data_IF_963262934936
#
_entry.id   IF_963262934936
#
_cell.length_a   1.000
_cell.length_b   1.000
_cell.length_c   1.000
_cell.angle_alpha   90.00
_cell.angle_beta   90.00
_cell.angle_gamma   90.00
#
_symmetry.space_group_name_H-M   'P 1'
#
loop_
_entity.id
_entity.type
_entity.pdbx_description
1 polymer ?
#
# COMPACT_ATOMS: atom_id res chain seq x y z
N UNK A 1 -46.88 -29.04 -17.99
CA UNK A 1 -46.96 -27.81 -17.20
C UNK A 1 -45.88 -27.63 -16.21
N UNK A 2 -44.58 -27.56 -16.72
CA UNK A 2 -43.48 -26.77 -17.23
C UNK A 2 -44.20 -25.06 -16.93
N UNK A 3 -43.04 -24.54 -16.35
CA UNK A 3 -42.27 -23.11 -16.60
C UNK A 3 -41.23 -23.12 -15.73
N UNK A 4 -39.88 -23.16 -16.87
CA UNK A 4 -38.24 -23.10 -16.01
C UNK A 4 -38.20 -21.82 -15.18
N UNK A 5 -36.94 -21.64 -14.94
CA UNK A 5 -35.83 -19.88 -15.21
C UNK A 5 -35.82 -19.72 -13.49
N UNK A 6 -34.05 -19.69 -13.53
CA UNK A 6 -33.06 -19.09 -14.32
C UNK A 6 -31.97 -19.89 -13.46
N UNK A 7 -30.70 -21.00 -13.66
CA UNK A 7 -29.57 -20.76 -13.41
C UNK A 7 -28.98 -19.40 -13.40
N UNK A 8 -28.05 -19.87 -12.93
CA UNK A 8 -26.16 -19.24 -14.04
C UNK A 8 -25.81 -19.24 -13.15
N UNK A 9 -24.92 -20.58 -13.86
CA UNK A 9 -23.45 -21.59 -13.30
C UNK A 9 -22.43 -21.14 -14.40
N UNK A 10 -21.25 -20.88 -14.23
CA UNK A 10 -19.55 -21.69 -14.50
C UNK A 10 -18.66 -20.92 -14.13
N UNK A 11 -18.17 -21.78 -12.82
CA UNK A 11 -16.59 -21.69 -12.50
C UNK A 11 -16.26 -22.64 -12.80
N UNK A 12 -15.33 -23.25 -13.86
CA UNK A 12 -14.68 -23.93 -14.39
C UNK A 12 -13.16 -23.10 -14.95
N UNK A 13 -12.46 -22.73 -14.35
CA UNK A 13 -10.81 -23.48 -14.58
C UNK A 13 -10.69 -25.19 -14.32
N UNK A 14 -10.25 -25.75 -15.57
CA UNK A 14 -9.26 -26.82 -15.47
C UNK A 14 -8.75 -27.20 -17.10
N UNK A 15 -7.51 -27.05 -17.49
CA UNK A 15 -7.04 -27.85 -18.41
C UNK A 15 -7.63 -28.84 -18.96
N UNK A 16 -7.90 -29.05 -20.44
CA UNK A 16 -7.73 -30.17 -21.24
C UNK A 16 -7.83 -29.93 -22.82
N UNK A 17 -6.51 -29.71 -23.63
CA UNK A 17 -6.30 -30.24 -24.61
C UNK A 17 -6.52 -31.31 -25.21
N UNK A 18 -7.85 -31.36 -26.31
CA UNK A 18 -7.45 -31.56 -27.49
C UNK A 18 -8.02 -31.56 -28.30
N UNK A 19 -8.39 -30.98 -29.83
CA UNK A 19 -9.10 -31.63 -31.30
C UNK A 19 -10.79 -30.82 -30.83
N UNK A 20 -11.09 -29.91 -32.25
CA UNK A 20 -11.52 -30.07 -33.26
C UNK A 20 -11.21 -29.14 -34.20
N UNK A 21 -10.72 -29.27 -35.80
CA UNK A 21 -10.42 -28.32 -36.35
C UNK A 21 -12.24 -27.75 -37.02
N UNK A 22 -11.96 -26.38 -37.26
CA UNK A 22 -13.13 -26.31 -38.52
C UNK A 22 -14.39 -25.25 -38.29
N UNK A 23 -13.82 -23.80 -37.89
CA UNK A 23 -14.92 -22.87 -39.29
C UNK A 23 -14.49 -21.28 -39.11
N UNK A 24 -13.74 -20.69 -39.64
CA UNK A 24 -13.80 -19.20 -40.37
C UNK A 24 -14.64 -18.24 -39.68
N UNK A 25 -13.95 -17.48 -39.23
CA UNK A 25 -14.42 -15.92 -39.53
C UNK A 25 -12.51 -15.54 -39.35
N UNK A 26 -12.21 -14.76 -40.56
CA UNK A 26 -11.15 -13.92 -40.78
C UNK A 26 -10.78 -13.08 -39.48
N UNK A 27 -9.78 -13.29 -38.49
CA UNK A 27 -9.52 -12.92 -37.88
C UNK A 27 -8.04 -13.41 -37.88
N UNK A 28 -6.96 -12.82 -37.83
CA UNK A 28 -5.57 -13.43 -38.10
C UNK A 28 -5.43 -13.91 -36.50
N UNK A 29 -5.52 -14.96 -36.39
CA UNK A 29 -5.60 -16.03 -35.14
C UNK A 29 -4.00 -16.05 -34.65
N UNK A 30 -3.25 -15.04 -34.00
CA UNK A 30 -2.16 -14.91 -33.10
C UNK A 30 -1.63 -15.81 -32.82
N UNK A 31 -0.32 -16.50 -33.21
CA UNK A 31 0.74 -17.65 -32.47
C UNK A 31 0.24 -17.41 -31.26
N UNK A 32 1.08 -18.36 -30.08
CA UNK A 32 0.47 -18.88 -28.72
C UNK A 32 1.72 -17.54 -28.57
N UNK A 33 2.48 -17.13 -29.31
CA UNK A 33 4.14 -16.77 -28.67
C UNK A 33 3.13 -15.34 -28.55
N UNK A 34 2.91 -14.84 -29.96
CA UNK A 34 1.73 -13.68 -30.60
C UNK A 34 1.33 -13.11 -29.52
N UNK A 35 0.40 -14.14 -29.03
CA UNK A 35 -0.75 -13.77 -27.87
C UNK A 35 -0.19 -13.48 -26.39
N UNK A 36 1.15 -14.55 -25.85
CA UNK A 36 1.29 -13.88 -24.75
C UNK A 36 2.50 -12.55 -24.86
N UNK A 37 2.80 -12.43 -26.09
CA UNK A 37 4.23 -11.24 -26.27
C UNK A 37 2.47 -9.89 -26.28
N UNK A 38 0.98 -9.73 -26.88
CA UNK A 38 0.59 -9.43 -26.70
C UNK A 38 -0.33 -8.70 -25.02
N UNK A 39 -0.35 -9.99 -24.46
CA UNK A 39 -0.68 -10.53 -22.84
C UNK A 39 -0.01 -9.28 -22.27
N UNK A 40 1.40 -10.07 -22.40
CA UNK A 40 2.82 -9.11 -21.47
C UNK A 40 2.09 -7.16 -22.02
N UNK A 41 2.09 -7.42 -22.85
CA UNK A 41 2.27 -5.38 -23.38
C UNK A 41 1.12 -5.20 -22.39
N UNK A 42 -0.30 -5.80 -22.86
CA UNK A 42 -1.77 -4.92 -22.10
C UNK A 42 -1.65 -4.62 -20.40
N UNK A 43 -0.89 -6.07 -19.90
CA UNK A 43 -0.53 -6.04 -18.48
C UNK A 43 0.75 -5.38 -18.14
N UNK A 44 1.39 -4.78 -18.99
CA UNK A 44 2.44 -3.62 -18.76
C UNK A 44 1.64 -2.06 -18.39
N UNK A 45 0.83 -1.89 -19.43
CA UNK A 45 0.14 -1.11 -19.82
C UNK A 45 -0.95 -0.60 -18.44
N UNK A 46 -1.31 -1.40 -18.16
CA UNK A 46 -2.05 -1.48 -16.79
C UNK A 46 -1.43 -1.03 -15.84
N UNK A 47 -0.35 -1.92 -15.69
CA UNK A 47 0.45 -1.80 -14.42
C UNK A 47 1.01 -0.35 -14.03
N UNK A 48 1.24 0.64 -15.22
CA UNK A 48 1.83 1.66 -15.16
C UNK A 48 0.21 2.54 -15.42
N UNK A 49 -0.64 2.67 -15.93
CA UNK A 49 -1.60 3.16 -15.58
C UNK A 49 -1.64 3.06 -14.04
N UNK A 50 -2.05 2.09 -13.12
CA UNK A 50 -1.63 1.52 -11.55
C UNK A 50 -1.05 2.87 -11.25
N UNK A 51 -0.07 2.51 -11.25
CA UNK A 51 1.34 3.59 -10.56
C UNK A 51 0.98 4.86 -11.19
N UNK A 52 0.50 5.26 -12.13
CA UNK A 52 0.33 6.48 -12.42
C UNK A 52 -1.02 7.19 -11.69
N UNK A 53 -1.66 6.49 -11.07
CA UNK A 53 -3.40 6.62 -10.66
C UNK A 53 -2.67 6.52 -8.78
N UNK A 54 -2.32 6.42 -8.76
CA UNK A 54 -1.62 6.40 -7.31
C UNK A 54 -0.96 7.30 -6.78
N UNK A 55 0.30 7.86 -8.15
CA UNK A 55 1.44 8.71 -7.82
C UNK A 55 0.00 10.28 -7.91
N UNK A 56 -1.18 10.18 -8.87
CA UNK A 56 -1.58 11.42 -9.30
C UNK A 56 -2.61 11.66 -8.40
N UNK A 57 -3.20 10.65 -7.51
CA UNK A 57 -4.22 11.45 -6.62
C UNK A 57 -3.25 11.38 -5.29
N UNK A 58 -4.20 12.00 -4.44
CA UNK A 58 -4.12 12.57 -2.61
C UNK A 58 -4.70 11.12 -1.86
N UNK A 59 -4.60 10.52 -0.99
CA UNK A 59 -4.84 9.00 -0.25
C UNK A 59 -4.88 9.86 1.53
N UNK A 60 -5.72 9.89 2.09
CA UNK A 60 -6.14 9.62 3.30
C UNK A 60 -5.83 8.93 4.39
N UNK A 61 -5.04 8.26 5.40
CA UNK A 61 -5.75 7.28 6.14
C UNK A 61 -6.50 7.04 6.64
N UNK A 62 -7.39 5.55 6.00
CA UNK A 62 -8.39 5.22 6.44
C UNK A 62 -8.42 4.11 7.49
N UNK A 63 -7.96 3.36 7.56
CA UNK A 63 -7.63 2.04 8.55
C UNK A 63 -6.27 1.02 8.48
N UNK A 64 -6.07 0.59 9.54
CA UNK A 64 -4.41 -0.55 9.36
C UNK A 64 -5.02 -1.94 9.82
N UNK A 65 -5.17 -2.86 8.78
CA UNK A 65 -5.31 -4.04 9.29
C UNK A 65 -4.10 -5.03 9.59
N UNK A 66 -3.86 -5.05 11.28
CA UNK A 66 -2.49 -5.79 11.59
C UNK A 66 -2.78 -7.19 10.92
N UNK A 67 -1.46 -8.07 10.73
CA UNK A 67 -1.39 -9.54 10.77
C UNK A 67 -2.01 -10.30 11.67
N UNK A 68 -2.37 -11.14 11.28
CA UNK A 68 -2.30 -12.41 12.67
C UNK A 68 -1.29 -12.52 13.38
N UNK A 69 0.32 -12.80 13.01
CA UNK A 69 1.44 -12.47 13.55
C UNK A 69 1.95 -11.56 14.30
N UNK A 70 1.32 -10.14 14.10
CA UNK A 70 1.92 -8.86 14.34
C UNK A 70 0.72 -8.85 15.71
N UNK A 71 -0.72 -9.22 15.28
CA UNK A 71 -1.55 -9.34 16.55
C UNK A 71 -0.97 -10.35 17.29
N UNK A 72 -0.94 -11.70 17.33
CA UNK A 72 -0.09 -12.37 18.10
C UNK A 72 0.85 -11.68 19.10
N UNK A 73 2.33 -11.14 18.65
CA UNK A 73 3.14 -10.67 19.02
C UNK A 73 2.79 -9.32 20.03
N UNK A 74 2.14 -8.92 19.41
CA UNK A 74 1.99 -7.63 20.59
C UNK A 74 1.00 -7.91 22.00
N UNK A 75 0.86 -9.31 21.95
CA UNK A 75 0.10 -9.58 23.33
C UNK A 75 0.89 -10.64 23.93
N UNK A 76 2.62 -10.80 24.13
CA UNK A 76 3.40 -11.36 24.87
C UNK A 76 4.26 -10.36 24.80
N UNK A 77 5.23 -10.96 26.41
CA UNK A 77 5.97 -9.94 27.81
C UNK A 77 6.71 -9.29 26.81
N UNK A 78 7.35 -9.63 25.43
CA UNK A 78 8.57 -8.79 24.24
C UNK A 78 7.99 -8.11 23.39
N UNK A 79 6.74 -8.34 23.29
CA UNK A 79 5.56 -7.42 22.52
C UNK A 79 5.53 -5.90 22.01
N UNK A 80 6.72 -5.32 22.63
CA UNK A 80 6.17 -3.99 22.98
C UNK A 80 6.54 -3.35 21.54
N UNK A 81 7.46 -4.02 21.12
CA UNK A 81 7.49 -3.48 19.37
C UNK A 81 6.04 -3.37 18.55
N UNK A 82 5.40 -4.86 18.68
CA UNK A 82 4.38 -5.21 17.47
C UNK A 82 3.25 -3.98 18.35
N UNK A 83 3.43 -4.23 19.42
CA UNK A 83 2.20 -3.30 20.40
C UNK A 83 2.38 -1.55 20.02
N UNK A 84 3.92 -1.13 19.97
CA UNK A 84 3.76 -0.37 19.35
C UNK A 84 3.54 0.28 17.70
N UNK A 85 3.55 -0.62 16.95
CA UNK A 85 3.44 -0.30 15.86
C UNK A 85 1.89 -0.13 15.71
N UNK A 86 0.88 -1.57 15.84
CA UNK A 86 -0.31 -0.92 16.17
C UNK A 86 -0.81 -0.01 16.55
N UNK A 87 -0.09 0.84 17.61
CA UNK A 87 -0.72 2.15 18.38
C UNK A 87 -0.45 3.23 17.61
N UNK A 88 0.59 3.24 17.15
CA UNK A 88 1.01 4.06 16.33
C UNK A 88 -0.08 4.10 15.20
N UNK A 89 -0.66 2.98 14.13
CA UNK A 89 -0.83 3.25 13.30
C UNK A 89 -2.85 3.45 13.41
N UNK A 90 -3.19 2.94 15.22
CA UNK A 90 -4.41 3.47 15.67
C UNK A 90 -4.54 4.58 15.97
N UNK A 91 -3.60 5.33 16.02
CA UNK A 91 -3.62 6.72 16.50
C UNK A 91 -3.59 7.82 15.12
N UNK A 92 -2.68 7.41 14.20
CA UNK A 92 -2.79 7.75 13.12
C UNK A 92 -3.58 8.28 12.34
N UNK A 93 -5.06 7.72 12.62
CA UNK A 93 -6.34 8.22 12.24
C UNK A 93 -6.42 9.62 12.84
N UNK A 94 -6.38 10.22 13.63
CA UNK A 94 -6.32 11.00 14.15
C UNK A 94 -5.89 12.35 13.98
N UNK A 95 -4.38 12.00 13.17
CA UNK A 95 -3.46 13.11 12.15
C UNK A 95 -4.03 13.93 11.32
N UNK A 96 -5.10 13.64 10.61
CA UNK A 96 -6.06 14.07 9.62
C UNK A 96 -5.20 13.70 8.53
N UNK A 97 -4.17 12.55 8.04
CA UNK A 97 -2.97 12.84 7.31
C UNK A 97 -3.64 12.61 5.94
N UNK A 98 -2.66 13.13 5.08
CA UNK A 98 -3.28 13.05 3.18
C UNK A 98 -1.51 13.02 3.08
N UNK A 99 -1.68 11.86 2.09
CA UNK A 99 -0.12 11.02 1.12
C UNK A 99 -0.88 11.57 -0.05
N UNK A 100 0.53 12.28 -0.61
CA UNK A 100 0.15 13.25 -2.01
C UNK A 100 1.80 12.34 -2.25
N UNK A 101 1.79 12.83 -4.03
CA UNK A 101 3.31 12.71 -4.50
C UNK A 101 3.19 13.47 -5.59
N UNK A 102 4.39 14.45 -5.40
CA UNK A 102 5.08 15.86 -6.20
C UNK A 102 5.72 15.27 -7.53
N UNK A 103 6.07 15.20 -8.69
CA UNK A 103 7.14 14.88 -9.47
C UNK A 103 8.37 15.58 -9.68
N UNK A 104 9.43 14.87 -9.48
CA UNK A 104 10.21 15.12 -9.35
C UNK A 104 11.58 14.48 -10.47
N UNK A 105 11.27 14.84 -11.80
CA UNK A 105 12.10 13.97 -13.13
C UNK A 105 11.46 13.21 -13.26
N UNK A 106 12.21 12.15 -13.03
CA UNK A 106 11.71 10.52 -13.51
C UNK A 106 10.52 9.77 -12.30
N UNK A 107 10.99 10.41 -10.85
CA UNK A 107 10.45 10.10 -9.93
C UNK A 107 9.47 10.91 -8.89
N UNK A 108 8.67 10.33 -8.29
CA UNK A 108 7.62 10.86 -7.47
C UNK A 108 7.95 11.10 -5.92
N UNK A 109 8.03 12.40 -5.53
CA UNK A 109 8.30 12.63 -3.97
C UNK A 109 6.93 12.60 -3.46
N UNK A 110 7.24 11.77 -2.06
CA UNK A 110 5.83 11.38 -1.21
C UNK A 110 6.03 12.54 -0.34
N UNK A 111 4.72 13.05 -0.26
CA UNK A 111 4.96 14.21 1.33
C UNK A 111 3.41 13.99 1.81
N UNK A 112 3.86 14.10 3.05
CA UNK A 112 2.35 13.57 4.05
C UNK A 112 2.09 15.11 4.98
N UNK A 113 0.97 15.43 4.44
CA UNK A 113 0.26 17.09 5.07
C UNK A 113 -0.57 16.41 6.38
N UNK A 114 -0.24 17.13 7.42
CA UNK A 114 -1.26 16.78 8.80
C UNK A 114 -2.45 17.83 8.67
N UNK A 115 -3.53 17.62 8.29
CA UNK A 115 -4.46 18.42 8.37
C UNK A 115 -5.53 18.83 9.54
N UNK A 116 -4.12 19.34 10.49
CA UNK A 116 -4.79 19.78 11.71
C UNK A 116 -4.41 21.13 12.00
N UNK A 117 -5.02 21.88 13.11
CA UNK A 117 -3.62 23.69 13.65
C UNK A 117 -2.95 22.39 14.46
N UNK A 118 -2.08 23.51 15.02
CA UNK A 118 -1.12 23.18 15.41
C UNK A 118 -1.69 22.83 17.06
N UNK A 119 -2.67 23.45 17.72
CA UNK A 119 -3.23 23.14 19.04
C UNK A 119 -3.95 21.89 18.55
N UNK A 120 -4.37 21.48 18.07
CA UNK A 120 -5.05 20.14 17.54
C UNK A 120 -4.02 18.73 17.37
N UNK A 121 -2.82 19.36 16.88
CA UNK A 121 -1.55 18.42 16.67
C UNK A 121 -1.03 18.01 18.06
N UNK A 122 -1.10 19.11 19.35
CA UNK A 122 -0.66 19.07 20.14
C UNK A 122 -1.05 18.15 21.22
N UNK A 123 -2.73 18.12 21.08
CA UNK A 123 -3.21 17.31 22.04
C UNK A 123 -3.12 16.09 21.02
N UNK A 124 -3.46 15.72 19.90
CA UNK A 124 -3.18 14.25 19.79
C UNK A 124 -2.01 13.99 19.80
N UNK A 125 -0.47 14.25 20.06
CA UNK A 125 0.22 14.08 20.69
C UNK A 125 0.88 13.73 21.66
N UNK A 126 -0.28 14.29 22.78
CA UNK A 126 -0.16 14.43 23.93
C UNK A 126 -1.06 13.36 24.39
N UNK A 127 -2.45 12.94 23.89
CA UNK A 127 -2.86 11.91 24.08
C UNK A 127 -2.03 10.53 23.89
N UNK A 128 -1.66 10.34 22.69
CA UNK A 128 -0.55 9.35 22.06
C UNK A 128 0.84 9.25 23.07
N UNK A 129 1.00 10.83 23.95
CA UNK A 129 2.20 10.06 24.83
C UNK A 129 1.82 9.36 26.18
N UNK A 130 0.38 9.94 26.40
CA UNK A 130 -0.30 9.42 28.07
C UNK A 130 -0.82 8.24 27.24
N UNK A 131 -1.38 7.73 26.23
CA UNK A 131 -1.87 6.38 26.37
C UNK A 131 -0.58 5.14 26.01
N UNK A 132 1.00 5.58 25.54
CA UNK A 132 2.00 4.45 25.67
C UNK A 132 2.60 4.58 27.16
N UNK A 133 2.93 5.72 27.58
CA UNK A 133 3.35 5.95 28.92
C UNK A 133 2.58 6.89 29.75
N UNK A 134 1.37 6.02 30.46
CA UNK A 134 0.45 6.95 31.24
C UNK A 134 1.06 7.53 32.64
N UNK A 135 2.23 6.63 33.33
CA UNK A 135 3.03 7.52 34.45
C UNK A 135 3.89 8.62 34.11
N UNK A 136 3.87 8.97 32.90
CA UNK A 136 4.38 10.55 32.46
C UNK A 136 3.26 11.49 31.86
N UNK A 137 1.91 11.24 31.63
CA UNK A 137 0.85 11.69 31.28
C UNK A 137 1.10 12.97 32.35
N UNK A 138 0.68 12.50 33.66
CA UNK A 138 1.15 13.97 34.56
C UNK A 138 1.85 15.26 34.27
N UNK A 139 3.30 15.24 33.71
CA UNK A 139 3.92 16.72 33.55
C UNK A 139 3.50 17.02 32.41
N UNK A 140 2.55 17.12 31.52
CA UNK A 140 2.48 18.14 31.07
C UNK A 140 3.29 18.93 29.50
N UNK A 141 4.46 17.69 29.07
CA UNK A 141 5.31 18.11 27.97
C UNK A 141 4.95 17.06 26.99
N UNK A 142 5.29 17.78 25.75
CA UNK A 142 5.15 16.90 24.49
C UNK A 142 6.48 16.56 24.11
N UNK A 143 7.26 15.31 24.49
CA UNK A 143 8.30 14.65 24.23
C UNK A 143 8.61 15.19 22.89
N UNK A 144 9.70 15.14 22.08
CA UNK A 144 10.48 15.46 20.69
C UNK A 144 8.96 15.46 19.49
N UNK A 145 8.38 16.59 19.27
CA UNK A 145 6.82 16.78 18.66
C UNK A 145 7.27 16.03 17.47
N UNK A 146 8.70 17.14 16.69
CA UNK A 146 8.80 16.77 15.26
C UNK A 146 9.16 15.39 15.10
N UNK A 147 9.74 14.70 16.01
CA UNK A 147 10.15 13.06 15.67
C UNK A 147 8.69 12.17 15.63
N UNK A 148 7.99 13.07 16.84
CA UNK A 148 6.54 11.98 16.68
C UNK A 148 5.78 12.12 15.85
N UNK A 149 6.16 13.41 15.11
CA UNK A 149 5.49 13.55 14.04
C UNK A 149 5.71 12.61 12.58
N UNK A 150 7.07 12.91 12.68
CA UNK A 150 7.47 12.22 11.67
C UNK A 150 6.94 10.72 12.26
N UNK A 151 6.89 10.12 13.29
CA UNK A 151 6.48 8.69 13.06
C UNK A 151 5.25 8.57 12.90
N UNK A 152 4.13 8.94 12.67
CA UNK A 152 3.12 9.26 12.36
C UNK A 152 2.98 9.29 10.54
N UNK A 153 3.52 10.26 10.08
CA UNK A 153 3.61 10.78 8.77
C UNK A 153 4.42 9.12 8.19
N UNK A 154 5.65 8.67 8.69
CA UNK A 154 5.70 7.26 8.46
C UNK A 154 4.94 6.07 8.09
N UNK A 155 3.89 6.09 9.24
CA UNK A 155 2.50 4.60 9.08
C UNK A 155 2.16 4.62 7.67
N UNK A 156 2.27 6.21 6.77
CA UNK A 156 1.20 6.36 5.59
C UNK A 156 2.21 6.33 4.64
N UNK A 157 3.41 6.76 4.60
CA UNK A 157 4.67 6.75 3.66
C UNK A 157 5.35 5.88 3.48
N UNK A 158 5.91 5.65 4.30
CA UNK A 158 6.65 4.54 4.42
C UNK A 158 6.31 2.87 3.78
N UNK A 159 5.50 2.74 3.58
CA UNK A 159 5.00 1.29 2.66
C UNK A 159 5.20 1.36 1.62
N UNK A 160 5.64 3.37 0.72
CA UNK A 160 6.49 3.22 -0.54
C UNK A 160 7.45 3.43 -0.89
N UNK A 161 7.98 3.06 0.43
CA UNK A 161 9.43 3.36 0.63
C UNK A 161 10.19 2.23 -0.25
N UNK A 162 11.76 2.62 -0.41
CA UNK A 162 12.70 0.63 -1.04
C UNK A 162 12.67 0.48 0.26
N UNK A 163 12.69 -0.80 0.64
CA UNK A 163 12.86 -1.36 1.58
C UNK A 163 14.62 -1.40 2.47
N UNK A 164 15.78 -0.90 1.45
CA UNK A 164 16.84 -0.75 1.71
C UNK A 164 17.42 0.66 2.23
N UNK A 165 15.95 1.53 2.54
CA UNK A 165 16.19 2.95 3.17
C UNK A 165 16.01 2.64 4.80
N UNK A 166 16.86 3.73 5.49
CA UNK A 166 16.80 3.55 6.79
C UNK A 166 15.66 4.59 6.84
N UNK A 167 14.89 4.77 8.36
CA UNK A 167 14.12 5.74 9.13
C UNK A 167 14.62 6.90 8.49
N UNK A 168 15.39 7.41 9.04
CA UNK A 168 16.55 9.04 8.32
C UNK A 168 16.03 9.15 7.61
N UNK A 169 16.42 8.18 6.23
CA UNK A 169 16.38 8.54 4.88
C UNK A 169 14.72 8.48 4.15
N UNK A 170 13.53 8.74 5.16
CA UNK A 170 12.32 8.23 5.24
C UNK A 170 11.83 9.85 5.53
N UNK A 171 11.82 10.18 6.64
CA UNK A 171 11.55 11.31 7.41
C UNK A 171 12.56 11.67 7.89
N UNK A 172 12.77 13.08 7.58
CA UNK A 172 13.54 13.98 8.66
C UNK A 172 13.23 14.31 10.11
N UNK A 173 13.87 13.77 10.76
CA UNK A 173 13.76 13.65 12.53
C UNK A 173 13.37 15.23 12.83
N UNK A 174 14.23 15.96 12.80
CA UNK A 174 14.03 17.78 13.18
C UNK A 174 13.45 18.09 13.18
N UNK A 175 12.37 17.97 11.66
CA UNK A 175 11.27 18.60 10.55
C UNK A 175 10.16 17.81 10.51
N UNK A 176 9.95 16.57 10.85
CA UNK A 176 9.36 15.85 10.66
C UNK A 176 8.87 15.51 9.11
N UNK A 177 9.28 16.08 8.24
CA UNK A 177 8.78 15.97 6.66
C UNK A 177 9.15 14.26 5.99
N UNK A 178 8.84 14.02 5.07
CA UNK A 178 9.30 13.33 4.40
C UNK A 178 10.04 13.53 2.99
N UNK A 179 10.95 12.55 2.67
CA UNK A 179 12.64 12.98 2.04
C UNK A 179 12.66 12.16 0.83
N UNK A 180 12.03 10.57 0.89
CA UNK A 180 12.08 9.60 0.12
C UNK A 180 11.69 9.79 -1.10
N UNK A 181 11.87 9.81 -1.76
CA UNK A 181 11.46 9.39 -3.89
C UNK A 181 10.78 7.88 -4.21
N UNK A 182 10.34 7.79 -4.44
CA UNK A 182 9.43 6.44 -5.24
C UNK A 182 9.45 6.76 -7.09
N UNK A 183 9.82 5.26 -7.96
CA UNK A 183 9.96 5.12 -8.74
C UNK A 183 9.11 3.83 -9.38
N UNK A 184 9.00 3.79 -10.65
CA UNK A 184 8.00 2.66 -10.81
C UNK A 184 9.08 1.59 -11.57
N UNK A 185 9.04 0.41 -10.55
CA UNK A 185 9.25 -0.93 -10.48
C UNK A 185 9.76 -1.20 -12.05
N UNK A 186 10.39 -1.42 -12.55
CA UNK A 186 11.20 -1.94 -13.79
C UNK A 186 10.32 -3.34 -14.37
N UNK A 187 10.07 -3.78 -15.07
CA UNK A 187 9.59 -4.88 -15.24
C UNK A 187 9.52 -5.46 -16.96
N UNK A 188 10.49 -4.38 -17.62
CA UNK A 188 10.81 -5.08 -18.53
C UNK A 188 10.95 -6.34 -19.24
N UNK A 189 12.15 -6.97 -18.53
CA UNK A 189 12.41 -8.17 -18.29
C UNK A 189 11.83 -9.45 -17.39
N UNK A 190 10.91 -9.07 -16.96
CA UNK A 190 9.92 -10.12 -16.74
C UNK A 190 9.49 -10.77 -18.15
N UNK A 191 9.08 -12.23 -17.79
CA UNK A 191 8.59 -13.25 -18.78
C UNK A 191 6.98 -12.86 -17.97
N UNK A 192 5.92 -13.29 -19.02
CA UNK A 192 4.23 -13.10 -18.48
C UNK A 192 3.81 -13.75 -17.44
N UNK A 193 4.33 -14.75 -16.71
CA UNK A 193 4.20 -15.42 -15.56
C UNK A 193 4.69 -14.56 -14.21
N UNK A 194 6.24 -14.30 -14.64
CA UNK A 194 6.43 -13.47 -13.42
C UNK A 194 6.05 -11.72 -13.31
N UNK A 195 5.13 -11.77 -14.30
CA UNK A 195 5.04 -9.87 -14.67
C UNK A 195 3.24 -10.35 -14.00
N UNK A 196 2.10 -11.32 -14.15
CA UNK A 196 1.46 -11.43 -13.44
C UNK A 196 1.53 -11.59 -11.58
N UNK A 197 2.73 -12.30 -11.31
CA UNK A 197 2.76 -12.30 -9.87
C UNK A 197 3.44 -11.19 -9.04
N UNK A 198 3.98 -9.98 -10.06
CA UNK A 198 4.22 -9.08 -9.58
C UNK A 198 3.71 -7.39 -9.88
N UNK A 199 2.54 -8.11 -10.54
CA UNK A 199 1.85 -6.91 -11.38
C UNK A 199 1.55 -5.41 -10.28
N UNK A 200 1.30 -6.15 -8.60
CA UNK A 200 1.10 -5.01 -7.78
C UNK A 200 2.32 -4.64 -7.19
N UNK A 201 3.47 -4.81 -7.53
CA UNK A 201 4.64 -4.44 -6.41
C UNK A 201 5.18 -3.16 -7.31
N UNK A 202 4.02 -2.10 -7.48
CA UNK A 202 4.42 -0.78 -8.43
C UNK A 202 5.87 -0.35 -8.36
N UNK A 203 6.39 -0.31 -7.00
CA UNK A 203 7.43 0.46 -6.66
C UNK A 203 8.77 -0.04 -6.64
N UNK A 204 9.63 0.47 -7.33
CA UNK A 204 10.91 -0.10 -7.67
C UNK A 204 11.69 -0.14 -5.89
N UNK A 205 12.48 -1.31 -5.88
CA UNK A 205 13.07 -1.84 -4.63
C UNK A 205 12.16 -1.42 -3.55
N UNK A 206 11.04 -2.11 -3.33
CA UNK A 206 9.73 -1.88 -2.17
C UNK A 206 9.18 -3.69 -2.69
N UNK A 207 9.13 -4.07 -1.87
CA UNK A 207 8.82 -5.75 -1.55
C UNK A 207 6.74 -5.40 -1.77
N UNK A 208 6.25 -4.63 -1.24
CA UNK A 208 5.56 -4.26 -0.83
C UNK A 208 4.08 -4.80 -2.12
N UNK A 209 2.89 -5.20 -2.15
CA UNK A 209 1.87 -5.06 -2.83
C UNK A 209 0.88 -3.69 -2.44
N UNK A 210 0.81 -3.14 -3.79
CA UNK A 210 -0.14 -1.51 -3.86
C UNK A 210 -0.97 -2.01 -5.06
N UNK A 211 -2.42 -1.76 -4.50
CA UNK A 211 -3.71 -2.16 -5.54
C UNK A 211 -5.00 -1.44 -5.26
N UNK A 212 -5.60 -0.40 -5.85
CA UNK A 212 -6.79 -0.23 -6.03
C UNK A 212 -7.99 -1.42 -5.73
N UNK A 213 -8.93 -1.11 -5.06
CA UNK A 213 -10.08 -1.89 -4.34
C UNK A 213 -11.10 -1.26 -5.59
N UNK A 214 -12.05 -2.01 -5.51
CA UNK A 214 -13.35 -1.81 -6.19
C UNK A 214 -14.21 -0.87 -5.62
N UNK A 215 -13.85 -0.57 -4.10
CA UNK A 215 -14.62 0.57 -3.11
C UNK A 215 -13.85 1.88 -3.40
N UNK A 216 -13.02 1.86 -4.14
CA UNK A 216 -11.90 3.20 -4.79
C UNK A 216 -11.31 3.41 -3.31
N UNK A 217 -10.71 2.10 -2.55
CA UNK A 217 -9.70 2.56 -1.91
C UNK A 217 -8.58 1.98 -2.09
N UNK A 218 -7.60 2.79 -1.87
CA UNK A 218 -5.86 2.10 -2.26
C UNK A 218 -5.78 1.03 -0.92
N UNK A 219 -4.91 -0.21 -1.41
CA UNK A 219 -4.38 -1.36 -0.29
C UNK A 219 -3.12 -0.99 -0.49
N UNK A 220 -2.09 -0.87 0.37
CA UNK A 220 -0.87 -2.04 1.03
C UNK A 220 -0.27 -2.35 1.20
N UNK A 221 -0.25 -3.65 0.93
CA UNK A 221 0.46 -5.10 1.68
C UNK A 221 1.40 -4.82 2.27
N UNK A 222 2.02 -4.36 3.52
CA UNK A 222 3.09 -3.85 4.55
C UNK A 222 3.57 -4.93 4.78
N UNK A 223 4.40 -6.03 4.29
CA UNK A 223 5.70 -7.11 4.19
C UNK A 223 6.62 -6.65 5.38
N UNK A 224 6.49 -7.74 6.42
CA UNK A 224 7.21 -7.25 7.52
C UNK A 224 8.19 -8.86 7.44
N UNK A 225 9.26 -9.50 7.69
CA UNK A 225 9.84 -10.69 7.58
C UNK A 225 9.35 -10.95 9.29
N UNK A 226 9.22 -10.54 10.54
CA UNK A 226 8.76 -11.17 11.96
C UNK A 226 7.63 -10.85 11.69
N UNK A 227 6.19 -10.44 11.49
CA UNK A 227 5.00 -10.26 11.34
C UNK A 227 4.37 -10.61 10.23
N UNK A 228 4.91 -10.76 9.29
CA UNK A 228 4.02 -11.25 7.96
C UNK A 228 3.48 -9.92 7.56
N UNK A 229 2.60 -10.23 6.74
CA UNK A 229 1.54 -9.16 5.84
C UNK A 229 0.54 -8.43 6.72
N UNK A 230 0.86 -7.04 6.89
CA UNK A 230 -0.17 -6.14 7.31
C UNK A 230 -0.62 -5.45 6.12
N UNK A 231 -2.07 -4.75 6.47
CA UNK A 231 -2.40 -3.99 5.27
C UNK A 231 -3.00 -2.65 5.75
N UNK A 232 -2.14 -1.63 4.72
CA UNK A 232 -2.43 -0.26 5.45
C UNK A 232 -3.77 0.18 4.14
N UNK A 233 -4.82 0.71 4.83
CA UNK A 233 -6.19 1.20 3.79
C UNK A 233 -6.12 2.82 3.59
N UNK A 234 -6.16 2.84 2.22
CA UNK A 234 -6.29 4.43 2.05
C UNK A 234 -7.35 4.89 1.28
N UNK A 235 -8.18 5.48 1.48
CA UNK A 235 -8.70 6.37 0.85
C UNK A 235 -8.85 7.68 0.18
N UNK A 236 -9.37 8.08 -1.19
CA UNK A 236 -9.16 8.76 -2.44
C UNK A 236 -9.59 10.60 -0.90
N UNK A 237 -8.49 11.04 -1.27
CA UNK A 237 -9.30 12.59 -1.46
C UNK A 237 -10.01 13.19 -2.38
N UNK A 238 -11.14 13.50 -2.12
CA UNK A 238 -12.16 14.04 -3.40
C UNK A 238 -12.47 16.02 -2.99
#
# INVERSE_FOLDING_TARGET
MITMKKMNVFFVLMLGAVVSFSSCSSDDDLTPEEQEAKDKKELLAEITVNYNMVIAKQWAYKAFEPSADLLAASKTEDGADALTTIAKAEHAKNFNLVLSFGMEGDSAKAKVDVNLSDEEIDVQLKAFQDDLYPDFAEWGFILGKESTLASFRRVIAAPFAADDLKIDDITNEETGLCIFKIGMRDFTELNYDDLVLNQKKLVGGNVDKIYLNADGTLTVEVTDEKYGVSKLILEEVK
#
